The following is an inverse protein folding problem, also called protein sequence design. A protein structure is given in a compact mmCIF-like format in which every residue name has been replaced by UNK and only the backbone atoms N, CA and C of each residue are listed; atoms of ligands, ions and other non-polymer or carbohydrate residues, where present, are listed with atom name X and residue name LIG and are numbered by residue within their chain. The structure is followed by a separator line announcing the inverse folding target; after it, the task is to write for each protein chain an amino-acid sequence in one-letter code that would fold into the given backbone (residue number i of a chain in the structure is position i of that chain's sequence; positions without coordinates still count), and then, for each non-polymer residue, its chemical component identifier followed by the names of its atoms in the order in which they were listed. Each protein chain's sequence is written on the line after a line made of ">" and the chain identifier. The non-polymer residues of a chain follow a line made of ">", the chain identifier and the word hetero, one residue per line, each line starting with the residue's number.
data_IF_398935310329
#
_entry.id   IF_398935310329
#
_cell.length_a   1.000
_cell.length_b   1.000
_cell.length_c   1.000
_cell.angle_alpha   90.00
_cell.angle_beta   90.00
_cell.angle_gamma   90.00
#
_symmetry.space_group_name_H-M   'P 1'
#
loop_
_entity.id
_entity.type
_entity.pdbx_description
1 polymer ?
#
# COMPACT_ATOMS: atom_id res chain seq x y z
N UNK A 1 -12.59 0.40 15.76
CA UNK A 1 -12.71 -1.18 16.13
C UNK A 1 -14.25 -1.23 16.69
N UNK A 2 -15.19 -0.23 16.97
CA UNK A 2 -16.48 -0.89 17.10
C UNK A 2 -16.87 -0.99 15.67
N UNK A 3 -16.75 -0.43 14.21
CA UNK A 3 -17.30 -0.33 13.09
C UNK A 3 -16.87 -2.04 12.64
N UNK A 4 -16.14 -2.55 12.64
CA UNK A 4 -15.42 -3.45 12.82
C UNK A 4 -16.65 -5.07 13.25
N UNK A 5 -16.93 -4.63 14.74
CA UNK A 5 -17.56 -6.01 15.27
C UNK A 5 -18.60 -6.05 14.65
N UNK A 6 -19.49 -4.88 14.39
CA UNK A 6 -20.91 -4.92 14.07
C UNK A 6 -21.47 -5.58 12.21
N UNK A 7 -19.79 -5.31 11.65
CA UNK A 7 -20.17 -6.16 10.29
C UNK A 7 -19.80 -7.56 10.39
N UNK A 8 -18.88 -7.90 11.12
CA UNK A 8 -18.48 -9.64 11.19
C UNK A 8 -19.63 -10.35 12.02
N UNK A 9 -20.63 -9.79 12.80
CA UNK A 9 -21.41 -10.49 13.04
C UNK A 9 -23.21 -11.01 11.79
N UNK A 10 -22.82 -10.49 10.88
CA UNK A 10 -23.60 -10.47 9.24
C UNK A 10 -22.68 -10.91 8.01
N UNK A 11 -21.82 -11.93 8.11
CA UNK A 11 -20.83 -11.87 7.04
C UNK A 11 -21.21 -12.18 5.88
N UNK A 12 -22.08 -13.39 6.15
CA UNK A 12 -22.80 -13.76 5.01
C UNK A 12 -23.37 -12.92 3.68
N UNK A 13 -23.43 -11.08 4.19
CA UNK A 13 -23.92 -10.54 3.12
C UNK A 13 -22.38 -9.41 2.70
N UNK A 14 -21.18 -9.76 2.90
CA UNK A 14 -20.29 -8.96 2.75
C UNK A 14 -19.08 -9.52 1.86
N UNK A 15 -19.08 -8.97 0.35
CA UNK A 15 -17.93 -9.46 -0.31
C UNK A 15 -16.67 -9.18 -0.73
N UNK A 16 -16.70 -8.17 0.52
CA UNK A 16 -15.16 -7.63 0.50
C UNK A 16 -14.72 -7.10 1.38
N UNK A 17 -14.41 -7.50 3.04
CA UNK A 17 -13.51 -6.89 4.02
C UNK A 17 -12.23 -6.20 3.73
N UNK A 18 -12.08 -4.33 4.02
CA UNK A 18 -11.30 -3.86 4.11
C UNK A 18 -10.97 -3.30 5.50
N UNK A 19 -9.59 -3.72 6.10
CA UNK A 19 -9.26 -3.22 7.08
C UNK A 19 -7.87 -1.38 7.29
N UNK A 20 -9.09 -0.73 6.97
CA UNK A 20 -8.26 0.23 6.85
C UNK A 20 -7.54 1.26 8.09
N UNK A 21 -6.13 1.23 8.48
CA UNK A 21 -5.15 1.89 9.22
C UNK A 21 -5.64 1.84 10.40
N UNK A 22 -5.65 0.35 11.18
CA UNK A 22 -6.61 -0.62 12.31
C UNK A 22 -5.38 0.85 13.36
N UNK A 23 -5.50 1.19 14.66
CA UNK A 23 -4.97 1.86 15.69
C UNK A 23 -5.42 1.15 16.78
N UNK A 24 -5.73 0.54 17.14
CA UNK A 24 -5.75 -0.79 18.17
C UNK A 24 -5.55 -1.95 18.00
N UNK A 25 -5.43 -2.68 19.28
CA UNK A 25 -4.36 -4.57 18.80
C UNK A 25 -6.16 -4.81 18.54
N UNK A 26 -6.03 -6.10 17.70
CA UNK A 26 -7.06 -7.12 17.35
C UNK A 26 -6.73 -8.16 18.46
N UNK A 27 -8.32 -8.38 18.99
CA UNK A 27 -8.46 -9.40 19.86
C UNK A 27 -8.48 -10.92 19.29
N UNK A 28 -7.93 -12.04 19.89
CA UNK A 28 -7.66 -13.61 19.27
C UNK A 28 -9.29 -13.63 18.77
N UNK A 29 -10.17 -13.21 19.36
CA UNK A 29 -11.68 -13.62 19.13
C UNK A 29 -12.10 -12.60 17.63
N UNK A 30 -11.75 -11.77 17.44
CA UNK A 30 -11.53 -10.77 16.22
C UNK A 30 -10.94 -11.44 15.06
N UNK A 31 -9.41 -11.31 15.27
CA UNK A 31 -8.60 -12.69 14.27
C UNK A 31 -9.61 -13.65 13.83
N UNK A 32 -10.35 -14.93 14.95
CA UNK A 32 -10.83 -15.83 14.59
C UNK A 32 -12.19 -15.65 13.84
N UNK A 33 -12.91 -14.47 13.73
CA UNK A 33 -13.87 -13.93 12.65
C UNK A 33 -13.50 -14.00 11.81
N UNK A 34 -12.65 -13.27 11.29
CA UNK A 34 -12.18 -12.80 9.92
C UNK A 34 -11.17 -13.82 9.47
N UNK A 35 -10.89 -15.03 10.13
CA UNK A 35 -9.92 -15.41 9.65
C UNK A 35 -11.36 -16.74 8.86
N UNK A 36 -12.23 -17.29 9.96
CA UNK A 36 -13.22 -17.68 9.64
C UNK A 36 -14.37 -17.16 8.41
N UNK A 37 -14.59 -16.03 7.92
CA UNK A 37 -14.49 -15.19 7.24
C UNK A 37 -13.89 -14.97 5.88
N UNK A 38 -12.75 -15.09 5.75
CA UNK A 38 -11.74 -15.80 4.72
C UNK A 38 -11.96 -16.96 4.19
N UNK A 39 -12.05 -17.86 5.22
CA UNK A 39 -11.79 -19.40 4.98
C UNK A 39 -13.38 -20.06 4.00
N UNK A 40 -14.15 -18.88 4.39
CA UNK A 40 -15.77 -19.11 3.54
C UNK A 40 -15.86 -18.78 2.63
N UNK A 41 -14.52 -17.50 1.79
CA UNK A 41 -14.69 -17.39 0.72
C UNK A 41 -14.51 -15.57 0.58
N UNK A 42 -14.62 -15.02 1.74
CA UNK A 42 -14.50 -13.95 1.96
C UNK A 42 -13.15 -12.98 1.69
N UNK A 43 -13.42 -11.97 0.57
CA UNK A 43 -12.10 -11.38 -0.09
C UNK A 43 -11.68 -10.36 1.36
N UNK A 44 -10.29 -10.07 1.28
CA UNK A 44 -10.07 -8.77 1.85
C UNK A 44 -8.84 -7.81 1.54
N UNK A 45 -8.99 -6.82 1.49
CA UNK A 45 -7.66 -5.71 1.53
C UNK A 45 -7.28 -5.32 2.86
N UNK A 46 -6.36 -5.38 3.13
CA UNK A 46 -5.63 -4.74 4.50
C UNK A 46 -4.69 -3.57 4.38
N UNK A 47 -4.83 -2.32 4.83
CA UNK A 47 -3.93 -1.18 4.54
C UNK A 47 -3.65 -1.26 6.38
N UNK A 48 -2.44 -1.66 6.42
CA UNK A 48 -1.73 -1.23 7.50
C UNK A 48 -0.28 -1.11 7.90
N UNK A 49 -0.32 -0.05 8.59
CA UNK A 49 0.64 0.58 9.11
C UNK A 49 1.07 -0.20 10.72
N UNK A 50 2.86 -1.34 9.84
CA UNK A 50 3.54 -1.79 11.36
C UNK A 50 3.80 -1.17 11.94
N UNK A 51 4.55 0.17 11.94
CA UNK A 51 5.08 1.00 12.72
C UNK A 51 4.20 2.39 12.82
N UNK A 52 4.46 2.49 13.93
CA UNK A 52 3.71 4.04 14.62
C UNK A 52 4.83 4.94 13.89
N UNK A 53 4.34 5.90 13.04
CA UNK A 53 5.18 7.38 12.64
C UNK A 53 3.89 7.93 12.30
N UNK A 54 4.13 9.74 12.43
CA UNK A 54 2.99 10.55 11.90
C UNK A 54 4.17 11.89 12.03
N UNK A 55 3.62 12.44 10.76
CA UNK A 55 3.77 13.73 10.54
C UNK A 55 3.60 14.64 11.79
N UNK A 56 2.30 14.62 11.97
CA UNK A 56 1.78 15.89 13.18
C UNK A 56 2.82 16.13 14.49
N UNK A 57 3.47 14.70 14.94
CA UNK A 57 4.58 14.97 15.77
C UNK A 57 5.80 15.60 15.28
N UNK A 58 6.08 15.25 14.10
CA UNK A 58 7.18 16.01 13.46
C UNK A 58 6.96 17.71 13.67
N UNK A 59 5.91 18.08 13.53
CA UNK A 59 5.39 19.75 13.41
C UNK A 59 5.47 20.09 14.59
N UNK A 60 5.59 19.29 15.82
CA UNK A 60 6.06 20.39 17.37
C UNK A 60 7.33 20.01 17.47
N UNK A 61 8.26 19.28 17.00
CA UNK A 61 9.68 18.77 17.43
C UNK A 61 10.55 18.60 16.37
N UNK A 62 10.61 18.81 15.06
CA UNK A 62 11.47 18.64 14.41
C UNK A 62 11.97 16.94 14.64
N UNK A 63 11.69 16.50 15.14
CA UNK A 63 12.07 14.22 15.15
C UNK A 63 11.12 14.06 15.91
N UNK A 64 10.45 12.61 15.69
CA UNK A 64 10.02 11.84 16.57
C UNK A 64 10.59 10.30 16.48
N UNK A 65 10.47 9.87 17.07
CA UNK A 65 10.78 8.15 17.36
C UNK A 65 9.72 7.41 17.07
N UNK A 66 10.32 6.58 15.55
CA UNK A 66 9.51 5.90 15.21
C UNK A 66 9.15 4.77 16.29
N UNK A 67 8.52 3.36 16.19
CA UNK A 67 8.42 2.26 16.93
C UNK A 67 7.33 1.27 16.76
N UNK A 68 7.27 -0.01 16.68
CA UNK A 68 6.61 -1.21 16.01
C UNK A 68 5.27 -0.56 17.03
N UNK A 69 4.43 -0.95 15.77
CA UNK A 69 2.86 -1.01 15.98
C UNK A 69 2.25 -2.29 16.64
N UNK A 70 2.07 -2.97 17.77
CA UNK A 70 1.52 -4.36 18.06
C UNK A 70 0.00 -4.09 17.72
N UNK A 71 -0.46 -4.56 16.57
CA UNK A 71 -1.82 -4.91 16.17
C UNK A 71 -2.46 -6.58 16.28
N UNK A 72 -1.37 -7.11 17.03
CA UNK A 72 -1.76 -8.58 17.34
C UNK A 72 -2.16 -9.30 15.58
N UNK A 73 -1.91 -8.95 14.68
CA UNK A 73 -2.14 -9.43 13.16
C UNK A 73 -0.99 -10.10 12.48
N UNK A 74 0.43 -9.95 13.60
CA UNK A 74 1.60 -10.90 12.52
C UNK A 74 1.43 -12.04 12.35
N UNK A 75 0.97 -12.85 13.20
CA UNK A 75 0.49 -14.41 13.28
C UNK A 75 -0.19 -14.95 12.15
N UNK A 76 -1.77 -14.14 12.16
CA UNK A 76 -2.71 -14.24 11.02
C UNK A 76 -1.59 -13.63 9.93
N UNK A 77 -1.55 -12.75 9.35
CA UNK A 77 -1.01 -12.65 7.79
C UNK A 77 0.45 -13.68 7.65
N UNK A 78 1.08 -13.96 8.67
CA UNK A 78 2.37 -14.85 7.99
C UNK A 78 1.62 -16.12 7.80
N UNK A 79 0.43 -16.51 8.23
CA UNK A 79 -0.05 -17.70 7.98
C UNK A 79 -0.37 -17.61 6.99
N UNK A 80 -1.19 -16.46 6.66
CA UNK A 80 -1.69 -16.15 4.97
C UNK A 80 -0.84 -15.99 4.09
N UNK A 81 0.65 -16.05 4.30
CA UNK A 81 1.75 -16.26 3.35
C UNK A 81 1.87 -14.42 3.23
N UNK A 82 1.89 -13.69 4.21
CA UNK A 82 2.61 -12.18 4.07
C UNK A 82 3.00 -11.86 5.27
N UNK A 83 4.06 -11.25 5.24
CA UNK A 83 4.89 -10.84 6.74
C UNK A 83 5.60 -9.05 6.48
N UNK A 84 4.28 -8.45 7.29
CA UNK A 84 4.76 -6.69 7.59
C UNK A 84 6.14 -6.80 8.51
N UNK A 85 7.16 -5.81 8.30
CA UNK A 85 8.36 -6.03 8.39
C UNK A 85 8.15 -4.93 10.01
N UNK A 86 8.50 -4.63 10.97
CA UNK A 86 8.76 -3.26 11.65
C UNK A 86 10.10 -2.17 11.35
N UNK A 87 9.66 -2.20 10.23
CA UNK A 87 10.60 -1.27 9.12
C UNK A 87 10.52 0.01 8.77
N UNK A 88 10.49 0.90 8.82
CA UNK A 88 10.33 2.07 7.77
C UNK A 88 11.31 2.20 6.62
N UNK A 89 10.52 2.37 5.07
CA UNK A 89 11.23 2.58 3.86
C UNK A 89 11.87 4.19 3.89
N UNK A 90 13.07 4.27 2.99
CA UNK A 90 13.43 5.36 2.84
C UNK A 90 13.56 5.15 0.95
N UNK A 91 13.52 6.43 0.05
CA UNK A 91 13.40 6.31 -1.19
C UNK A 91 14.08 7.45 -1.58
N UNK A 92 15.09 7.59 -2.80
CA UNK A 92 15.13 8.94 -3.29
C UNK A 92 14.19 9.20 -4.10
N UNK A 93 13.06 8.52 -4.51
CA UNK A 93 11.94 8.82 -5.57
C UNK A 93 11.02 9.01 -4.62
N UNK A 94 11.15 10.03 -4.30
CA UNK A 94 10.03 10.39 -2.33
C UNK A 94 9.22 12.19 -2.79
N UNK A 95 8.73 12.50 -1.94
CA UNK A 95 7.59 13.40 -2.01
C UNK A 95 8.55 14.68 -1.61
N UNK A 96 7.99 15.58 -1.90
CA UNK A 96 9.16 17.06 -1.14
C UNK A 96 8.11 17.84 -0.37
N UNK A 97 9.24 18.29 0.95
CA UNK A 97 8.05 18.58 1.97
C UNK A 97 8.70 19.96 2.03
N UNK A 98 7.95 21.29 2.29
CA UNK A 98 8.58 22.26 2.62
C UNK A 98 9.31 21.98 4.32
N UNK A 99 10.70 23.06 3.88
CA UNK A 99 11.44 23.44 5.39
C UNK A 99 12.23 24.42 5.19
N UNK A 100 11.97 24.97 6.35
CA UNK A 100 12.37 26.30 6.53
C UNK A 100 14.31 26.14 7.03
N UNK A 101 14.69 26.43 5.99
CA UNK A 101 16.45 26.52 6.22
C UNK A 101 16.73 28.18 6.53
N UNK A 102 15.95 29.14 7.18
CA UNK A 102 16.30 29.86 8.00
C UNK A 102 16.95 30.15 9.42
N UNK A 103 17.97 30.65 9.59
CA UNK A 103 18.53 30.39 11.00
C UNK A 103 17.53 30.88 12.11
N UNK A 104 17.81 30.89 13.29
CA UNK A 104 17.22 31.19 14.24
C UNK A 104 17.13 32.81 14.38
N UNK A 105 15.92 33.23 14.65
CA UNK A 105 15.55 34.75 14.70
C UNK A 105 15.58 35.67 13.30
N UNK A 106 15.51 34.69 12.20
CA UNK A 106 15.73 35.60 10.84
C UNK A 106 14.30 34.82 10.01
N UNK A 107 13.82 35.82 9.55
CA UNK A 107 12.16 35.65 8.88
C UNK A 107 12.27 34.31 8.31
N UNK A 108 11.27 33.25 7.78
CA UNK A 108 11.44 32.27 7.52
C UNK A 108 11.71 31.88 6.15
N UNK A 109 12.33 31.46 5.90
CA UNK A 109 12.67 31.03 4.45
C UNK A 109 12.56 29.67 4.10
N UNK A 110 11.20 29.04 3.41
CA UNK A 110 10.70 27.89 2.96
C UNK A 110 11.11 27.08 1.72
N UNK A 111 12.15 26.23 1.93
CA UNK A 111 12.59 25.37 0.47
C UNK A 111 12.29 24.26 0.53
N UNK A 112 11.37 23.79 -0.73
CA UNK A 112 10.95 22.10 -1.23
C UNK A 112 12.19 21.27 -1.07
N UNK A 113 11.96 20.08 -0.21
CA UNK A 113 13.09 19.65 0.19
C UNK A 113 12.52 18.05 0.46
N UNK A 114 13.64 16.78 -0.35
CA UNK A 114 13.26 15.42 -0.22
C UNK A 114 12.75 15.66 0.80
N UNK A 115 11.73 14.56 1.41
CA UNK A 115 11.23 13.47 2.62
C UNK A 115 11.38 12.25 2.36
N UNK A 116 12.27 11.47 2.33
CA UNK A 116 12.69 10.09 2.02
C UNK A 116 11.85 9.19 2.58
N UNK A 117 10.92 9.50 3.77
CA UNK A 117 10.07 8.46 4.35
C UNK A 117 8.76 8.32 3.84
N UNK A 118 8.92 9.48 2.78
CA UNK A 118 7.06 9.57 1.89
C UNK A 118 7.50 9.08 0.45
N UNK A 119 8.03 7.66 -0.06
CA UNK A 119 8.28 7.25 -1.03
C UNK A 119 7.17 7.57 -2.12
N UNK A 120 7.56 7.31 -3.87
CA UNK A 120 6.56 7.40 -4.56
C UNK A 120 6.48 5.91 -5.26
N UNK A 121 5.81 4.91 -4.95
CA UNK A 121 5.83 3.59 -4.53
C UNK A 121 5.13 3.36 -6.35
N UNK A 122 6.05 2.50 -6.72
CA UNK A 122 6.14 2.01 -8.17
C UNK A 122 4.98 1.26 -8.71
N UNK A 123 3.86 1.09 -9.29
CA UNK A 123 3.29 0.20 -9.72
C UNK A 123 3.93 -1.04 -10.48
N UNK A 124 3.61 -2.33 -10.09
CA UNK A 124 4.12 -3.13 -11.18
C UNK A 124 3.64 -3.41 -12.31
N UNK A 125 4.43 -2.83 -13.52
CA UNK A 125 4.40 -2.89 -15.09
C UNK A 125 3.61 -4.04 -15.78
N UNK A 126 3.57 -5.49 -14.94
CA UNK A 126 3.19 -6.54 -15.24
C UNK A 126 1.54 -6.83 -14.69
N UNK A 127 1.46 -6.03 -13.73
CA UNK A 127 0.43 -6.87 -13.46
C UNK A 127 -1.20 -5.99 -13.85
N UNK A 128 -2.31 -6.94 -14.07
CA UNK A 128 -3.05 -6.22 -14.25
C UNK A 128 -3.83 -4.71 -13.69
N UNK A 129 -3.95 -5.90 -12.36
CA UNK A 129 -4.29 -4.36 -11.02
C UNK A 129 -3.88 -2.95 -10.95
N UNK A 130 -2.51 -3.48 -11.65
CA UNK A 130 -1.45 -2.17 -11.37
C UNK A 130 -0.46 -1.53 -12.71
N UNK A 131 -0.71 -1.97 -13.66
CA UNK A 131 0.16 -1.31 -14.40
C UNK A 131 -1.02 0.17 -15.59
N UNK A 132 0.06 0.41 -15.95
CA UNK A 132 -0.36 1.86 -16.46
C UNK A 132 -1.50 2.99 -15.16
N UNK A 133 -0.64 2.87 -13.97
CA UNK A 133 -1.27 3.63 -12.72
C UNK A 133 0.07 4.49 -12.87
N UNK A 134 -0.16 6.19 -12.41
CA UNK A 134 0.94 6.61 -12.43
C UNK A 134 1.75 6.28 -10.67
N UNK A 135 2.19 7.12 -9.87
CA UNK A 135 2.95 6.22 -8.79
C UNK A 135 2.28 6.51 -7.57
N UNK A 136 2.24 5.78 -6.64
CA UNK A 136 1.08 5.86 -5.39
C UNK A 136 2.41 6.62 -4.32
N UNK A 137 1.72 7.92 -3.84
CA UNK A 137 1.92 8.44 -2.59
C UNK A 137 1.63 7.39 -1.41
N UNK A 138 2.67 7.09 -0.73
CA UNK A 138 2.76 6.18 0.53
C UNK A 138 4.19 7.27 1.36
N UNK A 139 3.47 7.33 3.02
CA UNK A 139 4.13 7.68 3.67
C UNK A 139 4.48 7.04 5.11
N UNK A 140 5.42 6.46 5.77
CA UNK A 140 6.22 6.25 6.52
C UNK A 140 5.87 4.74 6.50
N UNK A 141 6.03 4.18 4.81
CA UNK A 141 5.42 2.49 5.15
C UNK A 141 6.59 1.85 5.17
N UNK A 142 6.42 0.65 5.54
CA UNK A 142 6.73 -0.91 5.55
C UNK A 142 7.22 -1.31 4.51
N UNK A 143 8.51 -2.43 4.83
CA UNK A 143 8.39 -3.54 3.79
C UNK A 143 7.27 -4.16 3.90
N UNK A 144 7.05 -5.45 3.18
CA UNK A 144 6.33 -6.60 3.27
C UNK A 144 7.29 -7.62 2.44
N UNK A 145 7.20 -8.56 2.97
CA UNK A 145 7.42 -10.13 2.57
C UNK A 145 6.54 -11.29 1.88
N UNK A 146 7.04 -11.88 0.86
CA UNK A 146 6.24 -13.07 0.66
C UNK A 146 6.52 -14.34 1.12
N UNK A 147 6.15 -14.95 1.98
CA UNK A 147 6.09 -16.00 2.97
C UNK A 147 5.27 -17.33 2.91
N UNK A 148 6.25 -18.60 3.47
CA UNK A 148 5.32 -19.61 3.42
C UNK A 148 6.07 -20.34 2.15
N UNK A 149 5.78 -21.57 2.30
CA UNK A 149 5.91 -22.41 0.70
C UNK A 149 4.54 -22.83 0.36
N UNK A 150 3.71 -22.21 0.37
CA UNK A 150 2.18 -23.05 -0.08
C UNK A 150 2.11 -22.75 -1.39
N UNK A 151 2.12 -24.00 -2.16
CA UNK A 151 2.18 -23.88 -2.92
C UNK A 151 0.99 -23.91 -3.86
N UNK A 152 -0.22 -23.96 -3.04
CA UNK A 152 -1.43 -23.40 -3.90
C UNK A 152 -2.01 -21.79 -3.91
N UNK A 153 -1.22 -20.91 -2.93
CA UNK A 153 -1.06 -19.84 -3.40
C UNK A 153 0.04 -19.11 -4.27
N UNK A 154 -0.16 -18.38 -5.01
CA UNK A 154 0.22 -17.47 -5.20
C UNK A 154 0.34 -16.21 -4.84
N UNK A 155 1.33 -15.43 -5.12
CA UNK A 155 1.90 -14.20 -4.25
C UNK A 155 2.80 -13.29 -5.41
N UNK A 156 2.10 -12.20 -5.62
CA UNK A 156 2.54 -11.11 -6.49
C UNK A 156 2.60 -9.39 -5.91
N UNK A 157 3.79 -9.42 -6.19
CA UNK A 157 4.56 -7.91 -6.12
C UNK A 157 3.55 -6.96 -6.70
N UNK A 158 3.00 -5.98 -6.00
CA UNK A 158 1.90 -5.02 -7.15
C UNK A 158 1.98 -3.56 -6.73
N UNK A 159 3.22 -3.19 -5.47
CA UNK A 159 3.78 -2.31 -5.25
C UNK A 159 5.10 -2.23 -4.53
N UNK A 160 5.86 -1.79 -4.99
CA UNK A 160 7.16 -1.76 -4.99
C UNK A 160 7.94 -0.34 -4.85
N UNK A 161 9.20 0.33 -4.03
CA UNK A 161 9.91 1.23 -4.11
C UNK A 161 10.66 1.18 -5.08
N UNK A 162 11.33 2.38 -5.32
CA UNK A 162 12.42 2.45 -6.71
C UNK A 162 13.46 1.41 -6.59
N UNK A 163 14.47 1.81 -7.34
CA UNK A 163 15.90 0.95 -7.53
C UNK A 163 15.98 1.71 -6.57
N UNK A 164 16.14 2.70 -5.96
CA UNK A 164 17.49 3.64 -4.94
C UNK A 164 16.61 3.57 -3.73
N UNK A 165 16.26 2.66 -3.11
CA UNK A 165 15.54 2.80 -0.90
C UNK A 165 16.47 2.33 -0.48
N UNK A 166 16.07 2.04 0.75
CA UNK A 166 16.65 1.46 1.88
C UNK A 166 15.73 1.39 2.69
N UNK A 167 15.62 -0.25 3.44
CA UNK A 167 14.99 -0.56 4.68
C UNK A 167 15.54 0.25 6.18
N UNK A 168 14.83 0.59 7.09
CA UNK A 168 15.88 0.76 8.94
C UNK A 168 14.61 0.51 9.42
N UNK A 169 15.65 -0.29 10.29
CA UNK A 169 14.33 -0.72 11.21
C UNK A 169 14.42 -0.46 12.60
N UNK A 170 13.14 -0.76 13.07
CA UNK A 170 12.95 0.67 14.15
C UNK A 170 13.18 -0.32 15.75
N UNK A 171 13.04 0.37 17.00
CA UNK A 171 12.98 1.98 16.68
C UNK A 171 14.42 2.59 16.05
N UNK A 172 13.48 4.18 15.42
CA UNK A 172 14.23 4.59 14.53
C UNK A 172 14.20 6.45 14.67
N UNK A 173 14.92 7.25 14.89
CA UNK A 173 14.38 8.69 14.99
C UNK A 173 14.23 8.98 13.25
N UNK A 174 12.82 9.70 13.70
CA UNK A 174 12.54 10.38 11.92
C UNK A 174 12.70 11.92 11.97
N UNK A 175 13.24 12.32 11.23
CA UNK A 175 13.56 14.13 11.69
C UNK A 175 13.79 14.58 10.46
N UNK A 176 12.67 15.67 10.01
CA UNK A 176 12.53 16.74 8.90
C UNK A 176 14.08 17.24 8.69
N UNK A 177 14.83 17.36 9.32
CA UNK A 177 16.49 17.78 9.16
C UNK A 177 17.17 17.01 8.24
N UNK A 178 16.37 15.34 7.70
CA UNK A 178 17.20 15.24 7.27
C UNK A 178 17.20 15.25 5.91
N UNK A 179 15.83 16.30 5.47
CA UNK A 179 16.02 16.60 4.51
C UNK A 179 16.83 17.93 3.95
N UNK A 180 17.82 18.47 4.58
CA UNK A 180 18.80 19.73 4.55
C UNK A 180 19.80 18.64 4.97
N UNK A 181 20.06 17.67 5.54
CA UNK A 181 21.60 17.08 5.58
C UNK A 181 21.14 15.17 5.14
N UNK A 182 20.90 15.46 3.60
CA UNK A 182 20.86 13.95 2.98
C UNK A 182 21.56 12.82 3.77
N UNK A 183 21.00 11.71 3.78
CA UNK A 183 21.66 10.56 4.09
C UNK A 183 22.56 10.50 2.27
N UNK A 184 24.13 9.82 2.86
CA UNK A 184 24.47 9.17 1.66
C UNK A 184 24.22 8.37 0.69
N UNK A 185 24.25 8.34 -0.43
CA UNK A 185 22.93 7.85 -1.46
C UNK A 185 23.71 6.50 -1.74
N UNK A 186 25.36 6.33 -1.03
CA UNK A 186 25.46 4.58 -0.83
C UNK A 186 24.32 3.89 -0.33
N UNK A 187 23.97 4.37 0.93
CA UNK A 187 22.95 3.43 1.76
C UNK A 187 21.91 3.23 1.20
N UNK A 188 20.93 3.83 -0.38
CA UNK A 188 20.30 3.66 -0.54
C UNK A 188 20.40 2.54 -2.16
N UNK A 189 20.65 0.83 -1.49
CA UNK A 189 21.60 0.04 -2.08
C UNK A 189 19.96 -0.83 -2.41
N UNK A 190 19.07 -1.11 -1.93
CA UNK A 190 17.96 -1.75 -2.01
C UNK A 190 16.77 -1.93 -2.72
N UNK A 191 17.50 -2.49 -3.68
CA UNK A 191 16.18 -1.92 -5.03
C UNK A 191 14.68 -2.76 -5.02
N UNK A 192 13.75 -1.58 -4.85
CA UNK A 192 12.53 -2.61 -5.57
C UNK A 192 11.76 -3.04 -4.00
N UNK A 193 11.98 -2.48 -2.76
CA UNK A 193 11.64 -3.31 -1.69
C UNK A 193 10.07 -3.28 -2.02
N UNK A 194 9.40 -4.29 -1.59
CA UNK A 194 7.80 -4.83 -1.81
C UNK A 194 7.04 -3.69 -0.88
N UNK A 195 5.95 -3.42 -1.00
CA UNK A 195 5.50 -2.66 0.04
C UNK A 195 3.84 -2.93 -0.26
N UNK A 196 3.59 -3.51 -1.61
CA UNK A 196 1.78 -4.19 -1.47
C UNK A 196 2.14 -6.00 -2.02
N UNK A 197 1.37 -6.44 -1.46
CA UNK A 197 1.75 -8.12 -2.40
C UNK A 197 -0.29 -8.60 -2.12
N UNK A 198 -0.58 -8.84 -3.61
CA UNK A 198 -1.56 -9.51 -3.96
C UNK A 198 -1.70 -11.37 -3.60
N UNK A 199 -1.97 -11.80 -2.86
CA UNK A 199 -1.82 -13.40 -2.74
C UNK A 199 -3.57 -13.83 -2.98
N UNK A 200 -3.37 -15.02 -3.98
CA UNK A 200 -4.42 -15.77 -5.05
C UNK A 200 -4.18 -17.15 -4.63
N UNK A 201 -5.14 -17.82 -4.79
CA UNK A 201 -5.37 -19.42 -4.04
C UNK A 201 -5.61 -19.89 -2.75
N UNK A 202 -5.37 -20.46 -2.55
CA UNK A 202 -6.10 -21.63 -1.13
C UNK A 202 -5.79 -21.00 -0.02
N UNK A 203 -6.08 -20.15 1.15
CA UNK A 203 -5.52 -19.84 2.51
C UNK A 203 -6.02 -20.92 3.26
N UNK A 204 -4.90 -21.37 4.33
CA UNK A 204 -4.64 -22.15 5.23
C UNK A 204 -5.33 -21.37 6.66
N UNK A 205 -6.44 -21.53 6.77
CA UNK A 205 -6.42 -20.89 8.44
C UNK A 205 -5.43 -20.94 9.71
N UNK A 206 -5.31 -20.11 10.49
CA UNK A 206 -4.13 -20.02 11.41
C UNK A 206 -4.82 -20.44 12.97
N UNK A 207 -6.16 -20.80 13.06
CA UNK A 207 -6.78 -21.51 13.85
C UNK A 207 -7.16 -22.79 14.11
N UNK A 208 -6.74 -23.05 13.09
CA UNK A 208 -6.97 -24.91 12.35
C UNK A 208 -6.90 -25.82 13.68
N UNK A 209 -5.57 -25.48 14.53
CA UNK A 209 -5.24 -26.33 15.50
C UNK A 209 -4.99 -25.09 16.43
N UNK A 210 -5.87 -24.42 16.75
CA UNK A 210 -5.87 -23.72 18.25
C UNK A 210 -7.15 -24.08 18.91
N UNK A 211 -7.31 -23.73 20.53
CA UNK A 211 -8.39 -23.99 21.19
C UNK A 211 -9.59 -22.57 20.72
N UNK A 212 -10.79 -22.59 19.96
CA UNK A 212 -11.41 -21.82 19.85
C UNK A 212 -13.36 -22.17 20.66
N UNK A 213 -13.07 -22.85 21.60
CA UNK A 213 -14.28 -23.24 22.44
C UNK A 213 -13.86 -21.75 23.29
N UNK A 214 -12.90 -21.26 23.96
CA UNK A 214 -13.30 -20.22 24.88
C UNK A 214 -13.51 -18.90 23.71
N UNK A 215 -13.57 -19.14 22.45
CA UNK A 215 -14.17 -17.56 21.70
C UNK A 215 -15.20 -17.65 21.02
N UNK A 216 -16.19 -18.89 21.66
CA UNK A 216 -18.02 -19.01 21.29
C UNK A 216 -18.01 -20.28 19.96
N UNK A 217 -16.45 -20.55 19.61
CA UNK A 217 -16.76 -21.66 18.57
C UNK A 217 -16.01 -22.91 18.53
N UNK A 218 -16.86 -23.86 18.46
CA UNK A 218 -16.57 -25.65 18.25
C UNK A 218 -15.35 -25.90 17.49
N UNK A 219 -14.44 -26.38 17.92
CA UNK A 219 -13.29 -26.89 17.00
C UNK A 219 -13.45 -27.51 15.74
N UNK A 220 -14.65 -28.28 15.80
CA UNK A 220 -15.14 -29.29 14.86
C UNK A 220 -16.13 -28.15 13.92
N UNK A 221 -16.37 -27.06 13.86
CA UNK A 221 -17.03 -26.02 12.90
C UNK A 221 -16.21 -24.77 12.71
N UNK A 222 -14.76 -25.33 12.96
CA UNK A 222 -13.43 -23.97 12.23
C UNK A 222 -13.62 -24.44 10.65
N UNK A 223 -13.62 -24.26 9.55
CA UNK A 223 -13.33 -24.25 8.69
C UNK A 223 -11.95 -24.14 8.43
N UNK A 224 -11.26 -25.25 7.83
CA UNK A 224 -9.63 -25.38 7.59
C UNK A 224 -8.68 -24.79 6.91
N UNK A 225 -9.89 -24.58 5.61
CA UNK A 225 -9.11 -24.01 4.23
C UNK A 225 -10.49 -23.49 3.26
N UNK A 226 -9.88 -22.06 2.50
CA UNK A 226 -10.55 -21.47 1.78
C UNK A 226 -10.86 -22.67 0.50
N UNK A 227 -11.86 -22.26 -0.28
CA UNK A 227 -11.90 -22.32 -1.78
C UNK A 227 -10.97 -21.23 -2.28
N UNK A 228 -10.96 -21.32 -3.32
CA UNK A 228 -9.91 -20.53 -4.26
C UNK A 228 -10.25 -18.42 -3.87
N UNK A 229 -9.43 -18.05 -3.46
CA UNK A 229 -9.70 -16.55 -2.80
C UNK A 229 -8.64 -15.78 -3.45
N UNK A 230 -9.05 -14.13 -3.03
CA UNK A 230 -8.17 -13.20 -3.30
C UNK A 230 -7.48 -12.43 -2.12
N UNK A 231 -6.20 -11.61 -1.58
CA UNK A 231 -6.59 -10.82 -0.88
C UNK A 231 -5.41 -10.29 -0.67
N UNK A 232 -5.09 -8.39 -0.54
CA UNK A 232 -4.60 -7.72 -0.85
C UNK A 232 -3.73 -7.18 0.64
N UNK A 233 -2.91 -7.05 0.73
CA UNK A 233 -1.93 -6.61 1.57
C UNK A 233 -1.09 -5.51 1.16
N UNK A 234 -1.21 -4.66 2.32
CA UNK A 234 -0.31 -2.72 1.88
C UNK A 234 0.38 -2.57 3.41
N UNK A 235 1.42 -2.53 3.14
CA UNK A 235 2.23 -2.00 4.27
C UNK A 235 2.13 -0.30 4.73
N UNK A 236 1.02 0.01 3.99
CA UNK A 236 0.72 1.50 4.49
C UNK A 236 -0.69 1.38 4.89
N UNK A 237 -0.91 2.16 5.98
CA UNK A 237 -2.12 2.31 6.15
C UNK A 237 -3.07 3.93 5.81
N UNK A 238 -2.13 4.40 5.87
CA UNK A 238 -2.20 5.89 5.08
C UNK A 238 -2.51 5.88 3.75
N UNK A 239 -2.34 5.33 3.15
CA UNK A 239 -2.48 5.10 1.67
C UNK A 239 -4.20 5.32 1.30
N UNK A 240 -5.36 4.61 2.67
CA UNK A 240 -6.70 4.62 2.10
C UNK A 240 -6.95 6.19 2.83
N UNK A 241 -6.47 6.89 3.20
CA UNK A 241 -7.07 8.35 4.13
C UNK A 241 -6.51 9.24 3.51
N UNK A 242 -8.39 9.81 3.44
CA UNK A 242 -8.16 11.70 2.82
C UNK A 242 -8.01 12.59 3.47
N UNK A 243 -6.44 13.09 3.46
CA UNK A 243 -6.12 14.24 3.76
C UNK A 243 -7.00 15.27 4.10
N UNK A 244 -7.72 16.06 5.13
CA UNK A 244 -8.11 17.12 5.26
C UNK A 244 -7.76 18.12 5.69
N UNK A 245 -8.19 19.43 4.96
CA UNK A 245 -7.61 21.16 5.63
C UNK A 245 -8.96 21.54 5.87
N UNK A 246 -8.71 22.29 6.96
CA UNK A 246 -9.34 23.11 7.41
C UNK A 246 -8.90 24.84 6.52
N UNK A 247 -10.17 25.17 6.19
CA UNK A 247 -10.42 26.56 5.41
C UNK A 247 -11.36 27.09 5.91
N UNK A 248 -11.69 28.58 6.89
CA UNK A 248 -12.58 29.50 7.29
C UNK A 248 -13.78 28.74 8.01
N UNK A 249 -12.97 27.80 8.54
CA UNK A 249 -13.49 26.87 10.13
C UNK A 249 -14.25 25.77 9.40
N UNK A 250 -14.25 25.57 7.70
CA UNK A 250 -14.74 23.93 7.48
C UNK A 250 -13.90 23.11 7.32
N UNK A 251 -14.09 22.03 7.48
CA UNK A 251 -13.38 20.90 7.00
C UNK A 251 -13.53 20.57 5.68
N UNK A 252 -12.52 20.59 4.41
CA UNK A 252 -12.84 20.29 3.39
C UNK A 252 -11.57 19.47 3.20
N UNK A 253 -12.43 17.90 2.95
CA UNK A 253 -11.43 16.53 2.58
C UNK A 253 -10.73 16.77 1.09
N UNK A 254 -9.83 16.63 0.86
CA UNK A 254 -8.67 16.50 -0.28
C UNK A 254 -9.04 15.37 -0.97
N UNK A 255 -8.87 15.35 -2.41
CA UNK A 255 -8.63 13.94 -2.96
C UNK A 255 -7.55 13.20 -2.52
N UNK A 256 -8.24 12.16 -2.70
CA UNK A 256 -6.89 10.58 -2.26
C UNK A 256 -5.89 10.85 -3.38
N UNK A 257 -4.58 10.35 -2.64
CA UNK A 257 -2.97 10.85 -3.65
C UNK A 257 -3.35 12.38 -3.68
N UNK A 258 -3.87 13.73 -3.22
CA UNK A 258 -3.17 14.91 -3.77
C UNK A 258 -2.25 15.35 -2.58
N UNK A 259 -1.29 16.19 -3.17
CA UNK A 259 -0.30 16.48 -2.80
C UNK A 259 -0.14 18.33 -2.69
N UNK A 260 -0.69 18.98 -1.78
CA UNK A 260 -0.90 19.99 -1.44
C UNK A 260 0.15 21.27 -1.47
N UNK A 261 1.81 20.65 -1.59
CA UNK A 261 2.93 21.23 -2.05
C UNK A 261 3.19 21.64 -3.17
N UNK A 262 3.20 20.02 -4.39
CA UNK A 262 3.41 19.92 -5.37
C UNK A 262 2.59 20.36 -5.96
N UNK A 263 1.08 20.42 -5.78
CA UNK A 263 -0.52 20.62 -6.24
C UNK A 263 -0.72 19.23 -7.30
N UNK A 264 -0.22 18.12 -7.04
CA UNK A 264 -0.23 16.85 -8.08
C UNK A 264 -1.31 15.96 -7.31
N UNK A 265 -2.17 15.33 -8.56
CA UNK A 265 -2.67 13.82 -7.92
C UNK A 265 -1.76 12.74 -8.25
N UNK A 266 -0.93 12.32 -7.18
CA UNK A 266 -1.04 10.65 -7.56
C UNK A 266 -1.90 9.56 -7.79
N UNK A 267 -0.99 8.23 -8.30
CA UNK A 267 -2.20 7.34 -8.50
C UNK A 267 -3.21 6.78 -7.19
N UNK A 268 -2.77 7.20 -5.71
CA UNK A 268 -3.55 6.05 -4.55
C UNK A 268 -4.99 5.98 -4.83
N UNK A 269 -5.90 7.03 -5.72
CA UNK A 269 -7.51 6.30 -5.78
C UNK A 269 -7.50 5.18 -6.89
N UNK A 270 -7.13 5.86 -8.06
CA UNK A 270 -7.00 4.86 -8.86
C UNK A 270 -6.71 3.56 -8.67
N UNK A 271 -5.13 3.25 -7.94
CA UNK A 271 -4.99 1.72 -7.35
C UNK A 271 -5.97 1.44 -6.35
N UNK A 272 -6.33 1.86 -5.49
CA UNK A 272 -7.44 1.41 -4.53
C UNK A 272 -8.43 1.00 -5.14
N UNK A 273 -9.28 1.51 -5.72
CA UNK A 273 -10.29 1.54 -7.15
C UNK A 273 -10.35 0.08 -7.89
N UNK A 274 -8.78 0.30 -8.53
CA UNK A 274 -8.42 -1.34 -8.96
C UNK A 274 -8.59 -2.22 -7.99
N UNK A 275 -8.14 -2.03 -6.47
CA UNK A 275 -7.90 -3.30 -5.60
C UNK A 275 -9.25 -3.87 -5.60
N UNK A 276 -9.77 -2.98 -5.31
CA UNK A 276 -11.45 -3.44 -5.38
C UNK A 276 -12.18 -4.32 -5.72
N UNK A 277 -12.12 -3.47 -7.61
CA UNK A 277 -12.68 -4.21 -8.66
C UNK A 277 -11.86 -5.23 -8.79
N UNK A 278 -10.63 -5.46 -8.50
CA UNK A 278 -10.08 -7.04 -8.96
C UNK A 278 -10.70 -8.09 -7.55
N UNK A 279 -10.81 -7.39 -6.65
CA UNK A 279 -11.21 -8.27 -5.48
C UNK A 279 -12.58 -9.19 -5.84
N UNK A 280 -13.38 -7.62 -6.53
CA UNK A 280 -14.72 -8.36 -6.59
C UNK A 280 -15.24 -9.19 -8.04
N UNK A 281 -14.01 -9.30 -9.12
CA UNK A 281 -14.19 -9.59 -10.24
C UNK A 281 -13.74 -11.30 -9.87
N UNK A 282 -15.57 -11.60 -10.08
CA UNK A 282 -14.95 -13.62 -9.85
C UNK A 282 -14.97 -13.87 -11.58
N UNK A 283 -15.40 -12.88 -12.41
CA UNK A 283 -15.43 -13.54 -13.75
C UNK A 283 -14.60 -13.17 -15.05
N UNK A 284 -13.34 -12.82 -14.46
CA UNK A 284 -12.00 -12.46 -14.93
C UNK A 284 -12.57 -11.02 -15.92
N UNK A 285 -13.77 -10.64 -16.06
CA UNK A 285 -13.55 -9.23 -16.61
C UNK A 285 -12.63 -7.81 -16.54
N UNK A 286 -12.47 -8.18 -15.41
CA UNK A 286 -10.86 -7.25 -16.04
C UNK A 286 -9.71 -7.96 -16.29
N UNK A 287 -9.41 -8.82 -16.50
CA UNK A 287 -8.77 -9.32 -17.72
C UNK A 287 -9.16 -9.16 -19.33
N UNK A 288 -9.94 -8.95 -19.84
CA UNK A 288 -10.41 -8.74 -21.12
C UNK A 288 -10.32 -7.14 -21.27
N UNK A 289 -10.69 -6.04 -19.95
CA UNK A 289 -10.59 -4.96 -19.86
C UNK A 289 -9.39 -4.26 -20.40
N UNK A 290 -8.22 -5.14 -19.90
CA UNK A 290 -6.84 -5.00 -19.20
C UNK A 290 -5.99 -5.17 -20.73
N UNK A 291 -6.63 -5.78 -21.57
CA UNK A 291 -6.02 -5.51 -23.27
C UNK A 291 -5.79 -4.29 -23.54
N UNK A 292 -4.16 -4.09 -23.09
CA UNK A 292 -3.82 -2.85 -23.84
C UNK A 292 -3.74 -3.12 -25.46
N UNK A 293 -4.36 -2.14 -26.30
CA UNK A 293 -4.47 -2.05 -27.64
C UNK A 293 -2.94 -0.97 -27.98
N UNK A 294 -1.88 -1.62 -28.04
CA UNK A 294 -0.65 -1.20 -28.08
C UNK A 294 -1.23 -0.56 -29.36
N UNK A 295 -1.63 0.42 -29.61
CA UNK A 295 -1.46 1.90 -30.45
C UNK A 295 0.20 2.15 -31.04
N UNK A 296 0.10 1.00 -32.14
CA UNK A 296 1.63 1.25 -32.30
C UNK A 296 1.63 2.63 -33.52
N UNK A 297 2.23 3.72 -32.19
CA UNK A 297 2.62 5.05 -32.82
C UNK A 297 3.34 4.93 -34.16
N UNK A 298 2.73 5.66 -35.02
CA UNK A 298 3.30 5.21 -36.52
C UNK A 298 4.61 5.96 -36.78
N UNK A 299 5.34 5.59 -36.94
CA UNK A 299 6.95 5.75 -36.58
C UNK A 299 7.70 7.67 -37.23
N UNK A 300 7.38 8.44 -36.97
CA UNK A 300 7.16 9.65 -37.76
C UNK A 300 8.69 10.24 -38.44
N UNK A 301 9.50 9.01 -37.97
CA UNK A 301 10.79 9.28 -38.76
C UNK A 301 10.59 8.31 -39.78
N UNK A 302 10.36 7.49 -39.80
CA UNK A 302 9.69 6.32 -40.90
C UNK A 302 8.98 6.77 -42.19
N UNK A 303 7.70 7.88 -41.70
CA UNK A 303 6.77 8.30 -42.09
C UNK A 303 7.50 9.60 -43.06
N UNK A 304 8.11 9.82 -42.66
CA UNK A 304 8.70 11.10 -42.65
C UNK A 304 9.90 10.87 -44.25
N UNK A 305 10.62 9.60 -44.13
CA UNK A 305 11.44 9.59 -44.74
C UNK A 305 10.99 8.76 -46.27
N UNK A 306 9.94 8.25 -45.71
CA UNK A 306 9.10 7.60 -46.94
C UNK A 306 8.19 8.39 -47.83
N UNK A 307 7.64 9.47 -47.03
CA UNK A 307 6.59 10.40 -47.67
C UNK A 307 6.96 10.76 -49.05
N UNK A 308 8.74 10.99 -49.65
CA UNK A 308 8.64 11.45 -50.63
C UNK A 308 8.13 9.73 -51.54
N UNK A 309 8.95 9.10 -50.89
CA UNK A 309 8.48 7.82 -52.47
C UNK A 309 7.40 7.55 -52.49
N UNK A 310 6.13 7.61 -51.49
CA UNK A 310 5.01 7.22 -51.82
C UNK A 310 4.44 8.77 -52.53
N UNK A 311 5.16 9.64 -52.60
CA UNK A 311 4.42 10.66 -53.28
C UNK A 311 4.85 10.75 -54.53
N UNK A 312 5.75 9.80 -54.94
CA UNK A 312 6.34 9.58 -56.45
C UNK A 312 5.78 8.46 -56.97
N UNK A 313 4.89 7.47 -56.40
CA UNK A 313 4.83 6.62 -56.46
C UNK A 313 2.59 6.46 -56.74
N UNK A 314 2.49 7.79 -56.70
CA UNK A 314 0.67 8.14 -56.29
C UNK A 314 0.92 8.97 -57.64
N UNK A 315 1.54 9.86 -57.92
CA UNK A 315 1.66 10.95 -59.30
C UNK A 315 1.95 9.96 -60.59
#
# INVERSE_FOLDING_TARGET
>A
AYGIMIMLQNTDSVDILIVADPNEKFEERDKLFIDQYIMNGGKSLWCIDPVYANLDSLSNGFSTIAFERDLNLRDLLFRYGARLNADLLQDVVCMQYPVNTAPAGQATNWVPAPFYYSPLATPSPTHILSRNLNNVMVEFTSSIEAVGENSELRKSVILSTSPYARSIQTPVEVSLLSATNPPDQRFFNQPNIPIALLLEGKFQSAFQNRMTEQMGIQRSEVVKSSPDNKMIVIADGGIIKNKARVRNGQVQLQPLGYDQYSKQTFGNRDFLVNCIDYLSDDSGIMQLRSRVVKLRLLDKVKIRDQKIKWQLINT
#
